data_IF_453457782130
#
_entry.id   IF_453457782130
#
_cell.length_a   1.000
_cell.length_b   1.000
_cell.length_c   1.000
_cell.angle_alpha   90.00
_cell.angle_beta   90.00
_cell.angle_gamma   90.00
#
_symmetry.space_group_name_H-M   'P 1'
#
loop_
_entity.id
_entity.type
_entity.pdbx_description
1 polymer ?
#
# COMPACT_ATOMS: atom_id res chain seq x y z
N UNK A 1 -6.64 -21.81 22.20
CA UNK A 1 -8.31 -22.13 20.90
C UNK A 1 -7.55 -22.56 19.69
N UNK A 2 -7.32 -21.28 18.77
CA UNK A 2 -6.86 -21.46 17.50
C UNK A 2 -5.82 -22.37 16.44
N UNK A 3 -4.75 -22.37 18.03
CA UNK A 3 -3.58 -22.78 17.49
C UNK A 3 -3.69 -24.32 17.88
N UNK A 4 -4.80 -25.01 18.89
CA UNK A 4 -4.70 -26.07 19.38
C UNK A 4 -5.68 -26.64 17.85
N UNK A 5 -6.19 -26.41 17.58
CA UNK A 5 -6.62 -26.66 15.92
C UNK A 5 -6.10 -26.64 14.83
N UNK A 6 -4.52 -26.99 15.17
CA UNK A 6 -3.76 -26.17 13.82
C UNK A 6 -3.49 -25.23 13.41
N UNK A 7 -4.38 -24.19 13.62
CA UNK A 7 -4.25 -22.93 12.62
C UNK A 7 -2.83 -21.97 13.17
N UNK A 8 -2.66 -21.24 12.32
CA UNK A 8 -1.58 -20.15 13.02
C UNK A 8 -2.03 -18.51 13.54
N UNK A 9 -2.99 -18.40 13.43
CA UNK A 9 -3.99 -17.39 13.75
C UNK A 9 -5.32 -17.71 13.69
N UNK A 10 -6.34 -16.80 14.56
CA UNK A 10 -7.51 -16.54 14.33
C UNK A 10 -8.31 -16.36 12.94
N UNK A 11 -8.59 -17.15 12.01
CA UNK A 11 -9.68 -17.02 10.69
C UNK A 11 -11.03 -16.56 10.53
N UNK A 12 -11.00 -15.46 11.73
CA UNK A 12 -12.36 -14.80 11.96
C UNK A 12 -11.64 -13.50 12.41
N UNK A 13 -10.36 -13.32 12.20
CA UNK A 13 -9.48 -11.84 12.34
C UNK A 13 -9.87 -10.81 11.37
N UNK A 14 -11.03 -9.59 12.42
CA UNK A 14 -11.51 -8.72 11.26
C UNK A 14 -9.86 -7.45 10.98
N UNK A 15 -9.25 -7.98 11.74
CA UNK A 15 -7.87 -6.76 11.29
C UNK A 15 -7.77 -7.31 9.36
N UNK A 16 -8.00 -6.02 9.19
CA UNK A 16 -6.92 -5.89 7.60
C UNK A 16 -5.63 -7.31 7.06
N UNK A 17 -5.56 -7.78 5.89
CA UNK A 17 -4.54 -8.35 5.52
C UNK A 17 -3.62 -7.35 5.26
N UNK A 18 -2.61 -7.79 6.12
CA UNK A 18 -1.22 -6.81 5.69
C UNK A 18 -0.88 -6.98 4.06
N UNK A 19 0.07 -5.92 3.73
CA UNK A 19 0.67 -5.86 2.79
C UNK A 19 2.02 -6.54 2.25
N UNK A 20 1.94 -7.57 2.43
CA UNK A 20 2.78 -8.60 2.33
C UNK A 20 2.44 -9.62 1.36
N UNK A 21 3.48 -10.72 1.27
CA UNK A 21 3.66 -12.26 0.24
C UNK A 21 2.29 -12.84 1.19
N UNK A 22 2.09 -13.13 2.48
CA UNK A 22 1.35 -13.87 3.42
C UNK A 22 0.02 -13.49 3.09
N UNK A 23 -0.29 -12.09 2.91
CA UNK A 23 -1.43 -10.97 2.69
C UNK A 23 -2.32 -11.44 1.53
N UNK A 24 -1.16 -10.97 0.47
CA UNK A 24 -1.48 -11.62 -0.57
C UNK A 24 -2.43 -12.90 -0.90
N UNK A 25 -1.96 -14.08 -0.73
CA UNK A 25 -2.37 -15.33 -0.73
C UNK A 25 -3.57 -16.08 0.58
N UNK A 26 -3.54 -14.96 1.21
CA UNK A 26 -5.10 -14.87 1.89
C UNK A 26 -6.28 -13.98 1.34
N UNK A 27 -6.23 -13.31 0.24
CA UNK A 27 -7.03 -12.40 -0.48
C UNK A 27 -6.88 -13.57 -1.57
N UNK A 28 -8.94 -14.28 -1.15
CA UNK A 28 -9.18 -15.65 -2.20
C UNK A 28 -10.54 -14.56 -2.26
N UNK A 29 -10.98 -15.38 -4.04
CA UNK A 29 -12.27 -14.75 -4.56
C UNK A 29 -12.61 -13.16 -4.97
N UNK A 30 -11.05 -12.13 -4.78
CA UNK A 30 -11.11 -11.04 -5.18
C UNK A 30 -10.29 -11.00 -6.53
N UNK A 31 -9.96 -11.24 -7.39
CA UNK A 31 -8.89 -11.47 -8.71
C UNK A 31 -9.64 -10.50 -9.52
N UNK A 32 -10.63 -10.23 -9.36
CA UNK A 32 -11.13 -9.32 -10.83
C UNK A 32 -11.16 -8.00 -9.79
N UNK A 33 -12.19 -8.15 -8.57
CA UNK A 33 -11.67 -6.19 -8.19
C UNK A 33 -10.24 -5.61 -8.26
N UNK A 34 -9.42 -6.92 -7.63
CA UNK A 34 -7.82 -6.54 -7.57
C UNK A 34 -6.97 -6.25 -9.19
N UNK A 35 -7.76 -7.08 -10.04
CA UNK A 35 -6.77 -6.48 -11.26
C UNK A 35 -7.67 -4.81 -11.43
N UNK A 36 -8.88 -4.85 -11.36
CA UNK A 36 -9.51 -3.70 -11.82
C UNK A 36 -9.06 -2.48 -11.11
N UNK A 37 -8.82 -2.24 -9.25
CA UNK A 37 -8.06 -1.38 -8.16
C UNK A 37 -6.61 -1.20 -9.14
N UNK A 38 -5.95 -2.42 -9.62
CA UNK A 38 -4.56 -2.13 -10.09
C UNK A 38 -4.63 -1.56 -11.41
N UNK A 39 -5.42 -1.86 -12.30
CA UNK A 39 -5.95 -1.16 -13.69
C UNK A 39 -6.08 0.14 -13.54
N UNK A 40 -7.17 0.66 -12.44
CA UNK A 40 -7.46 2.30 -12.22
C UNK A 40 -6.10 2.83 -11.70
N UNK A 41 -5.08 2.39 -10.67
CA UNK A 41 -4.35 2.68 -10.14
C UNK A 41 -3.11 3.14 -11.19
N UNK A 42 -2.66 2.22 -12.22
CA UNK A 42 -1.84 2.45 -13.17
C UNK A 42 -2.31 3.66 -13.96
N UNK A 43 -3.58 3.95 -14.29
CA UNK A 43 -3.85 5.38 -14.92
C UNK A 43 -3.88 6.17 -14.29
N UNK A 44 -2.92 6.91 -14.64
CA UNK A 44 -2.40 8.29 -14.33
C UNK A 44 -3.59 9.34 -13.94
N UNK A 45 -4.42 9.54 -14.57
CA UNK A 45 -5.83 10.14 -14.43
C UNK A 45 -6.84 9.84 -14.06
N UNK A 46 -6.62 8.61 -13.04
CA UNK A 46 -8.09 8.62 -11.88
C UNK A 46 -7.43 8.21 -10.42
N UNK A 47 -8.49 8.68 -9.86
CA UNK A 47 -8.55 8.12 -8.01
C UNK A 47 -9.34 7.33 -7.86
N UNK A 48 -9.29 5.79 -7.62
CA UNK A 48 -10.38 5.02 -7.77
C UNK A 48 -10.49 5.24 -6.27
N UNK A 49 -12.04 5.14 -6.19
CA UNK A 49 -12.84 5.04 -4.92
C UNK A 49 -13.35 3.51 -4.60
N UNK A 50 -13.16 2.90 -3.24
CA UNK A 50 -13.80 2.08 -3.16
C UNK A 50 -14.84 1.69 -2.43
N UNK A 51 -16.10 1.80 -2.53
CA UNK A 51 -17.48 1.47 -1.76
C UNK A 51 -17.39 0.30 -1.32
N UNK A 52 -18.52 0.20 -0.47
CA UNK A 52 -18.95 -1.10 0.21
C UNK A 52 -19.38 -1.04 2.04
N UNK A 53 -20.02 -2.33 2.12
CA UNK A 53 -19.76 -2.68 3.84
C UNK A 53 -18.52 -2.20 4.81
N UNK A 54 -19.10 -2.22 5.85
CA UNK A 54 -17.67 -2.46 6.79
C UNK A 54 -17.32 -4.03 6.72
N UNK A 55 -16.15 -4.09 7.04
CA UNK A 55 -16.03 -5.58 7.07
C UNK A 55 -15.71 -6.55 5.76
N UNK A 56 -15.90 -6.31 4.86
CA UNK A 56 -15.89 -6.61 3.23
C UNK A 56 -14.55 -7.09 2.45
N UNK A 57 -13.33 -6.15 3.74
CA UNK A 57 -12.10 -6.28 3.10
C UNK A 57 -11.38 -5.68 2.28
N UNK A 58 -11.97 -4.25 2.10
CA UNK A 58 -11.74 -3.34 1.18
C UNK A 58 -10.04 -2.59 1.32
N UNK A 59 -9.93 -2.31 3.14
CA UNK A 59 -8.34 -2.37 3.21
C UNK A 59 -7.52 -2.91 3.15
N UNK A 60 -7.92 -4.57 3.09
CA UNK A 60 -6.91 -5.88 2.86
C UNK A 60 -6.80 -5.49 1.05
N UNK A 61 -8.35 -5.31 0.39
CA UNK A 61 -8.11 -5.39 -1.50
C UNK A 61 -6.17 -4.40 -1.32
N UNK A 62 -6.84 -3.27 -1.09
CA UNK A 62 -5.66 -1.76 -1.09
C UNK A 62 -4.44 -2.67 -1.13
N UNK A 63 -4.26 -3.01 -0.12
CA UNK A 63 -2.95 -3.21 0.96
C UNK A 63 -2.40 -4.48 -0.23
N UNK A 64 -3.06 -5.29 -0.46
CA UNK A 64 -2.54 -6.49 -1.35
C UNK A 64 -2.49 -5.71 -2.75
N UNK A 65 -2.92 -4.91 -3.42
CA UNK A 65 -3.20 -4.03 -4.21
C UNK A 65 -1.60 -3.63 -4.56
N UNK A 66 -1.21 -1.99 -3.59
CA UNK A 66 -0.23 -1.93 -3.13
C UNK A 66 0.91 -2.87 -3.27
N UNK A 67 0.96 -3.93 -2.81
CA UNK A 67 2.31 -4.86 -2.43
C UNK A 67 2.33 -5.81 -3.79
N UNK A 68 1.41 -5.90 -4.53
CA UNK A 68 1.58 -6.45 -5.66
C UNK A 68 2.49 -5.15 -6.85
N UNK A 69 1.77 -3.96 -6.99
CA UNK A 69 2.27 -3.12 -7.85
C UNK A 69 4.21 -2.93 -7.50
N UNK A 70 4.01 -2.79 -6.11
CA UNK A 70 5.38 -3.02 -6.12
C UNK A 70 6.26 -3.96 -6.34
N UNK A 71 6.05 -5.28 -5.93
CA UNK A 71 6.65 -6.65 -6.58
C UNK A 71 7.03 -6.33 -8.10
N UNK A 72 5.83 -5.95 -9.06
CA UNK A 72 5.87 -6.02 -10.30
C UNK A 72 6.96 -4.90 -10.75
N UNK A 73 7.29 -3.90 -9.57
CA UNK A 73 8.65 -2.66 -10.50
C UNK A 73 9.44 -3.14 -9.91
N UNK A 74 9.79 -3.76 -8.59
CA UNK A 74 10.90 -4.73 -8.53
C UNK A 74 11.35 -5.64 -9.34
N UNK A 75 10.59 -6.32 -10.15
CA UNK A 75 10.15 -7.73 -11.10
C UNK A 75 11.27 -6.57 -12.19
N UNK A 76 10.66 -5.23 -12.43
CA UNK A 76 10.77 -4.42 -13.81
C UNK A 76 9.75 -4.77 -14.73
N UNK A 77 8.36 -5.01 -14.68
CA UNK A 77 7.29 -4.94 -15.40
C UNK A 77 6.70 -3.78 -15.46
N UNK A 78 6.82 -2.80 -14.55
CA UNK A 78 6.27 -1.88 -14.99
C UNK A 78 6.57 -0.71 -14.06
N UNK A 79 6.47 0.29 -13.94
CA UNK A 79 7.46 1.63 -13.57
C UNK A 79 7.05 1.92 -11.83
N UNK A 80 7.47 2.74 -11.39
CA UNK A 80 7.88 2.56 -10.09
C UNK A 80 6.42 2.94 -9.27
N UNK A 81 5.69 2.08 -8.95
CA UNK A 81 4.87 1.88 -7.66
C UNK A 81 4.94 1.61 -6.59
N UNK A 82 5.51 2.81 -5.12
CA UNK A 82 5.83 2.56 -4.18
C UNK A 82 4.38 2.86 -2.85
N UNK A 83 3.73 2.15 -2.31
CA UNK A 83 2.68 2.24 -1.52
C UNK A 83 3.10 2.83 -0.40
N UNK A 84 2.52 3.62 0.39
CA UNK A 84 2.77 4.68 1.62
C UNK A 84 2.39 3.60 2.65
N UNK A 85 3.33 3.52 3.43
CA UNK A 85 3.11 2.58 4.21
C UNK A 85 2.03 2.68 5.78
N UNK A 86 1.14 3.81 5.75
CA UNK A 86 0.13 4.10 6.22
C UNK A 86 -1.19 4.61 5.67
N UNK A 87 -2.35 4.25 6.07
CA UNK A 87 -3.48 5.16 5.54
C UNK A 87 -3.31 6.43 6.30
N UNK A 88 -4.15 7.43 5.42
CA UNK A 88 -4.20 8.67 5.72
C UNK A 88 -6.07 8.63 6.12
N UNK A 89 -6.18 9.02 7.45
CA UNK A 89 -8.03 8.88 7.57
C UNK A 89 -7.92 10.61 8.55
N UNK A 90 -8.91 11.39 7.68
CA UNK A 90 -9.22 12.33 8.24
C UNK A 90 -10.24 12.48 9.06
N UNK A 91 -9.68 13.20 9.69
CA UNK A 91 -10.93 13.76 11.29
C UNK A 91 -11.30 15.14 11.29
N UNK A 92 -12.40 15.54 11.76
CA UNK A 92 -12.83 16.91 11.77
C UNK A 92 -12.14 18.03 12.36
N UNK A 93 -11.04 17.82 13.22
CA UNK A 93 -9.90 18.56 13.22
C UNK A 93 -8.82 18.73 12.48
N UNK A 94 -8.86 17.97 11.55
CA UNK A 94 -7.26 18.50 10.31
C UNK A 94 -8.31 19.73 9.55
N UNK A 95 -6.83 20.55 9.15
CA UNK A 95 -7.54 21.54 8.19
C UNK A 95 -6.43 21.14 6.93
N UNK A 96 -6.86 22.02 5.58
CA UNK A 96 -6.26 21.41 4.74
C UNK A 96 -4.54 21.68 4.88
N UNK A 97 -4.06 22.50 5.41
CA UNK A 97 -2.57 22.18 5.46
C UNK A 97 -1.96 21.31 6.53
N UNK A 98 -2.34 21.14 7.60
CA UNK A 98 -2.34 20.13 8.67
C UNK A 98 -2.29 18.40 7.68
N UNK A 99 -3.31 18.54 6.74
CA UNK A 99 -3.34 17.49 5.87
C UNK A 99 -1.97 16.99 4.89
N UNK A 100 -2.08 18.44 4.13
CA UNK A 100 -1.01 18.37 3.50
C UNK A 100 0.23 18.24 3.50
N UNK A 101 1.01 18.83 4.95
CA UNK A 101 1.98 18.65 5.33
C UNK A 101 2.14 17.19 5.92
N UNK A 102 1.06 16.49 6.47
CA UNK A 102 1.21 14.97 6.80
C UNK A 102 1.26 13.97 5.76
N UNK A 103 0.68 14.39 4.45
CA UNK A 103 0.89 13.55 3.26
C UNK A 103 2.14 13.82 2.25
N UNK A 104 2.77 15.32 2.19
CA UNK A 104 4.15 15.10 2.04
C UNK A 104 5.03 14.61 2.55
N UNK A 105 4.86 14.73 3.66
CA UNK A 105 6.03 14.41 4.52
C UNK A 105 5.88 12.39 4.61
N UNK A 106 5.00 12.01 4.88
CA UNK A 106 5.46 10.48 4.38
C UNK A 106 5.55 10.04 3.40
N UNK A 107 4.98 10.53 2.03
CA UNK A 107 5.86 11.00 0.49
C UNK A 107 7.32 10.45 0.66
N UNK A 108 7.76 11.71 1.52
CA UNK A 108 9.50 12.02 1.62
C UNK A 108 10.19 10.90 2.18
N UNK A 109 9.41 10.38 3.44
CA UNK A 109 9.80 9.27 4.12
C UNK A 109 9.66 8.40 3.83
N UNK A 110 8.85 7.87 2.69
CA UNK A 110 8.79 6.70 1.65
C UNK A 110 10.11 6.80 0.35
N UNK A 111 9.91 7.73 0.06
CA UNK A 111 10.98 8.51 -1.09
C UNK A 111 12.42 7.54 -0.62
N UNK A 112 12.95 8.88 0.79
CA UNK A 112 14.04 7.85 1.56
C UNK A 112 14.28 6.26 1.98
N UNK A 113 13.17 5.57 2.19
CA UNK A 113 12.76 4.25 2.57
C UNK A 113 12.84 3.46 1.29
N UNK A 114 12.84 4.20 0.71
CA UNK A 114 12.40 3.87 -1.06
C UNK A 114 14.01 4.20 -1.84
N UNK A 115 14.75 4.89 -1.40
CA UNK A 115 16.08 5.06 -2.01
C UNK A 115 16.98 4.14 -2.77
N UNK A 116 17.39 3.15 -1.93
CA UNK A 116 18.12 2.30 -2.22
C UNK A 116 17.51 1.19 -4.08
N UNK A 117 16.54 0.98 -3.56
CA UNK A 117 15.13 0.23 -4.44
C UNK A 117 15.07 0.55 -6.34
N UNK A 118 15.55 2.41 -5.88
CA UNK A 118 14.75 3.35 -6.75
C UNK A 118 16.67 3.66 -7.39
N UNK A 119 17.37 3.36 -6.87
CA UNK A 119 19.01 3.80 -6.91
C UNK A 119 18.95 2.21 -7.82
N UNK A 120 18.68 0.50 -7.49
CA UNK A 120 18.67 -0.16 -7.92
C UNK A 120 18.23 -0.26 -9.30
N UNK A 121 17.05 0.11 -9.69
CA UNK A 121 15.89 0.29 -10.16
C UNK A 121 16.39 1.22 -11.57
N UNK A 122 17.73 1.93 -11.57
CA UNK A 122 18.21 3.11 -12.47
C UNK A 122 17.56 4.32 -12.36
N UNK A 123 17.01 4.86 -11.02
CA UNK A 123 16.07 6.36 -10.96
C UNK A 123 17.09 6.83 -10.22
N UNK A 124 17.01 8.06 -10.86
CA UNK A 124 17.72 9.30 -9.84
C UNK A 124 17.20 9.60 -8.86
N UNK A 125 18.15 9.22 -8.01
CA UNK A 125 17.29 10.02 -6.59
C UNK A 125 18.64 11.10 -5.98
N UNK A 126 18.04 11.74 -5.29
CA UNK A 126 18.51 12.97 -4.85
C UNK A 126 19.39 12.46 -3.47
N UNK A 127 20.39 12.83 -3.19
CA UNK A 127 21.60 12.28 -2.00
C UNK A 127 20.58 12.38 -0.83
N UNK A 128 20.49 11.28 -0.21
CA UNK A 128 19.65 11.46 1.20
C UNK A 128 21.05 11.83 2.29
N UNK A 129 21.78 12.06 2.19
CA UNK A 129 22.84 12.30 2.97
C UNK A 129 22.50 13.97 3.19
N UNK A 130 21.78 14.85 2.89
CA UNK A 130 21.22 16.16 2.95
C UNK A 130 20.27 16.42 3.85
N UNK A 131 19.35 15.57 4.08
CA UNK A 131 18.01 16.01 4.33
C UNK A 131 17.77 15.39 5.75
N UNK A 132 18.78 14.90 6.54
CA UNK A 132 18.77 14.89 7.99
C UNK A 132 19.55 16.17 9.14
N UNK A 133 19.46 17.48 8.15
CA UNK A 133 20.16 18.51 8.84
C UNK A 133 18.98 19.60 9.50
#
# INVERSE_FOLDING_TARGET
MWEELGFRDNPYSPKPILANKEGSELLVGRDVELRKLMTYIRSSDTHPTLEGPNGVGKTSLVSVAGYKLLKEFEDGKHGAYIPLSSPFQLTSEDTLQSFKQRVLYAVAQQFIASSGLLKEKGYSVPDDDKIDQ
#
